data_IF_356356452702
#
_entry.id   IF_356356452702
#
_cell.length_a   1.000
_cell.length_b   1.000
_cell.length_c   1.000
_cell.angle_alpha   90.00
_cell.angle_beta   90.00
_cell.angle_gamma   90.00
#
_symmetry.space_group_name_H-M   'P 1'
#
loop_
_entity.id
_entity.type
_entity.pdbx_description
1 polymer ?
#
# COMPACT_ATOMS: atom_id res chain seq x y z
N UNK A 1 8.01 67.08 -31.55
CA UNK A 1 8.13 67.39 -29.70
C UNK A 1 7.44 65.88 -29.47
N UNK A 2 8.33 65.37 -29.12
CA UNK A 2 7.74 64.07 -28.87
C UNK A 2 7.61 64.14 -27.06
N UNK A 3 6.36 64.03 -26.55
CA UNK A 3 6.13 64.01 -24.87
C UNK A 3 6.23 62.16 -24.31
N UNK A 4 7.49 61.94 -23.73
CA UNK A 4 7.58 61.06 -22.66
C UNK A 4 6.91 61.12 -21.85
N UNK A 5 5.64 60.38 -21.88
CA UNK A 5 4.98 60.66 -20.66
C UNK A 5 5.69 59.35 -19.62
N UNK A 6 6.20 59.62 -18.66
CA UNK A 6 7.14 58.73 -17.76
C UNK A 6 6.03 58.04 -17.28
N UNK A 7 6.03 56.63 -16.54
CA UNK A 7 5.21 56.29 -15.57
C UNK A 7 5.52 56.43 -13.84
N UNK A 8 4.37 56.74 -13.21
CA UNK A 8 4.57 57.75 -11.81
C UNK A 8 5.18 56.41 -10.95
N UNK A 9 5.76 56.84 -9.73
CA UNK A 9 6.25 55.70 -8.69
C UNK A 9 4.55 55.26 -8.18
N UNK A 10 3.64 56.17 -8.08
CA UNK A 10 2.02 55.68 -7.36
C UNK A 10 1.30 54.28 -8.36
N UNK A 11 1.80 54.50 -9.75
CA UNK A 11 1.07 53.51 -10.42
C UNK A 11 1.46 52.38 -10.47
N UNK A 12 2.78 52.32 -10.27
CA UNK A 12 3.47 51.09 -10.17
C UNK A 12 3.68 50.34 -8.48
N UNK A 13 3.52 51.39 -7.49
CA UNK A 13 2.91 50.50 -6.29
C UNK A 13 1.73 49.96 -6.09
N UNK A 14 1.20 50.89 -6.44
CA UNK A 14 -0.55 49.97 -6.75
C UNK A 14 -0.90 48.84 -7.76
N UNK A 15 0.66 48.22 -8.67
CA UNK A 15 0.24 47.38 -9.73
C UNK A 15 0.85 46.02 -8.68
N UNK A 16 2.01 46.59 -8.20
CA UNK A 16 2.12 45.67 -6.84
C UNK A 16 1.51 45.13 -5.93
N UNK A 17 1.00 46.01 -5.27
CA UNK A 17 -0.07 45.51 -3.90
C UNK A 17 -0.93 44.92 -5.02
N UNK A 18 -2.07 44.83 -5.79
CA UNK A 18 -2.73 44.17 -6.52
C UNK A 18 -2.07 42.94 -6.89
N UNK A 19 -0.71 42.84 -7.42
CA UNK A 19 -0.15 41.67 -8.04
C UNK A 19 0.22 40.59 -6.59
N UNK A 20 0.36 41.31 -5.12
CA UNK A 20 0.64 40.44 -3.89
C UNK A 20 -0.28 40.10 -3.41
N UNK A 21 -1.48 40.58 -4.04
CA UNK A 21 -2.66 40.57 -3.06
C UNK A 21 -3.19 38.84 -3.76
N UNK A 22 -3.05 39.16 -4.88
CA UNK A 22 -3.14 37.97 -5.88
C UNK A 22 -2.46 36.91 -5.56
N UNK A 23 -0.93 36.79 -5.39
CA UNK A 23 -0.55 36.09 -5.58
C UNK A 23 -0.67 35.23 -4.14
N UNK A 24 -0.69 35.76 -2.84
CA UNK A 24 -1.26 35.58 -1.67
C UNK A 24 -2.61 34.69 -2.00
N UNK A 25 -3.45 34.81 -2.59
CA UNK A 25 -4.33 33.90 -2.60
C UNK A 25 -4.28 32.76 -3.67
N UNK A 26 -3.56 32.79 -4.75
CA UNK A 26 -3.19 31.64 -6.04
C UNK A 26 -2.31 30.50 -5.44
N UNK A 27 -1.19 31.07 -4.54
CA UNK A 27 0.18 29.85 -4.17
C UNK A 27 -0.54 29.05 -3.26
N UNK A 28 -1.45 29.25 -2.15
CA UNK A 28 -2.01 27.93 -1.13
C UNK A 28 -3.05 27.22 -2.17
N UNK A 29 -4.06 27.90 -3.09
CA UNK A 29 -5.26 26.90 -3.93
C UNK A 29 -3.87 26.35 -4.77
N UNK A 30 -3.01 26.85 -5.41
CA UNK A 30 -2.56 25.92 -6.44
C UNK A 30 -1.69 24.69 -5.69
N UNK A 31 -0.87 24.93 -4.49
CA UNK A 31 -0.61 23.87 -3.78
C UNK A 31 -1.16 22.69 -3.39
N UNK A 32 -2.63 23.04 -3.15
CA UNK A 32 -3.60 22.10 -2.79
C UNK A 32 -3.91 21.37 -3.58
N UNK A 33 -3.97 21.84 -5.08
CA UNK A 33 -3.85 21.27 -6.66
C UNK A 33 -3.34 20.08 -6.67
N UNK A 34 -1.64 20.52 -6.53
CA UNK A 34 -0.78 19.99 -6.34
C UNK A 34 -0.68 18.93 -5.90
N UNK A 35 -0.83 19.01 -5.09
CA UNK A 35 -1.21 17.67 -3.58
C UNK A 35 -2.21 17.06 -3.92
N UNK A 36 -3.21 17.66 -4.27
CA UNK A 36 -4.48 16.39 -4.80
C UNK A 36 -3.74 15.55 -6.07
N UNK A 37 -3.39 15.92 -7.09
CA UNK A 37 -3.04 15.18 -8.50
C UNK A 37 -1.94 14.16 -7.69
N UNK A 38 -0.61 14.53 -7.12
CA UNK A 38 0.28 13.68 -6.85
C UNK A 38 -1.37 12.23 -5.94
N UNK A 39 -1.85 12.77 -4.78
CA UNK A 39 -2.52 11.76 -4.16
C UNK A 39 -3.32 10.74 -5.58
N UNK A 40 -3.66 11.51 -6.48
CA UNK A 40 -4.10 10.61 -7.42
C UNK A 40 -3.58 9.96 -8.41
N UNK A 41 -1.75 9.94 -8.69
CA UNK A 41 -1.21 9.50 -9.21
C UNK A 41 -0.61 8.22 -8.74
N UNK A 42 -0.28 8.33 -7.33
CA UNK A 42 -0.01 7.60 -6.34
C UNK A 42 -0.88 6.46 -6.23
N UNK A 43 -2.04 6.70 -6.01
CA UNK A 43 -3.20 6.07 -6.23
C UNK A 43 -3.67 5.31 -7.55
N UNK A 44 -2.97 5.54 -8.93
CA UNK A 44 -2.98 5.64 -10.07
C UNK A 44 -2.13 4.68 -10.01
N UNK A 45 -0.78 4.12 -9.63
CA UNK A 45 0.14 3.42 -9.60
C UNK A 45 0.13 2.41 -8.34
N UNK A 46 -0.63 2.33 -7.05
CA UNK A 46 -1.21 1.74 -6.50
C UNK A 46 -1.98 0.52 -6.86
N UNK A 47 -3.00 0.87 -8.07
CA UNK A 47 -3.99 0.44 -8.89
C UNK A 47 -3.17 -0.59 -9.86
N UNK A 48 -2.48 0.03 -10.55
CA UNK A 48 -1.72 -0.63 -11.88
C UNK A 48 -0.51 -2.16 -10.92
N UNK A 49 -0.24 -2.08 -9.69
CA UNK A 49 0.53 -3.09 -9.15
C UNK A 49 -0.73 -4.03 -8.59
N UNK A 50 -1.46 -3.22 -8.61
CA UNK A 50 -2.81 -4.39 -7.96
C UNK A 50 -2.98 -5.49 -8.93
N UNK A 51 -3.38 -4.53 -10.04
CA UNK A 51 -4.10 -5.41 -11.46
C UNK A 51 -2.98 -6.35 -11.55
N UNK A 52 -1.59 -6.27 -11.81
CA UNK A 52 -0.72 -6.54 -11.97
C UNK A 52 -0.27 -8.28 -11.12
N UNK A 53 -0.35 -7.68 -9.93
CA UNK A 53 -0.17 -8.94 -8.81
C UNK A 53 -1.80 -9.69 -9.03
N UNK A 54 -3.08 -9.15 -8.84
CA UNK A 54 -4.19 -10.23 -9.23
C UNK A 54 -3.65 -10.71 -10.83
N UNK A 55 -2.82 -10.46 -12.03
CA UNK A 55 -3.19 -10.88 -13.29
C UNK A 55 -1.58 -12.07 -12.39
N UNK A 56 -0.82 -11.94 -11.77
CA UNK A 56 -0.03 -12.78 -11.33
C UNK A 56 -0.50 -14.20 -10.32
N UNK A 57 -1.74 -14.01 -9.64
CA UNK A 57 -2.25 -14.99 -8.89
C UNK A 57 -2.78 -15.79 -10.02
N UNK A 58 -4.14 -15.38 -10.89
CA UNK A 58 -4.67 -15.62 -12.20
C UNK A 58 -4.10 -16.81 -12.59
N UNK A 59 -2.66 -16.16 -12.92
CA UNK A 59 -1.79 -17.51 -13.52
C UNK A 59 -1.22 -18.76 -12.78
N UNK A 60 -0.91 -18.09 -11.53
CA UNK A 60 -0.75 -19.35 -10.22
C UNK A 60 -1.92 -20.38 -10.81
N UNK A 61 -3.20 -20.07 -10.50
CA UNK A 61 -3.92 -20.36 -10.49
C UNK A 61 -4.65 -21.31 -11.98
N UNK A 62 -4.30 -20.80 -12.86
CA UNK A 62 -4.28 -21.60 -14.11
C UNK A 62 -3.04 -22.62 -14.57
N UNK A 63 -1.95 -22.78 -13.64
CA UNK A 63 -1.03 -23.38 -13.47
C UNK A 63 -1.15 -24.66 -12.75
N UNK A 64 -1.79 -24.16 -12.08
CA UNK A 64 -2.67 -25.36 -10.76
C UNK A 64 -1.49 -25.40 -9.76
N UNK A 65 -0.45 -24.56 -9.29
CA UNK A 65 0.33 -24.73 -8.42
C UNK A 65 -0.38 -24.52 -6.80
N UNK A 66 -0.12 -26.46 -7.20
CA UNK A 66 -1.15 -26.57 -5.45
C UNK A 66 -0.80 -25.86 -4.25
N UNK A 67 -1.81 -25.76 -3.50
CA UNK A 67 -1.28 -24.97 -2.08
C UNK A 67 -0.92 -26.01 -1.26
N UNK A 68 -1.12 -27.25 -1.06
CA UNK A 68 -1.11 -28.18 -0.47
C UNK A 68 0.38 -28.45 0.28
N UNK A 69 1.48 -28.14 -0.28
CA UNK A 69 2.97 -28.56 0.29
C UNK A 69 3.91 -27.47 0.78
N UNK A 70 3.65 -26.55 0.32
CA UNK A 70 4.36 -25.35 0.36
C UNK A 70 3.18 -24.23 0.81
N UNK A 71 1.95 -24.23 1.17
CA UNK A 71 0.74 -23.19 1.80
C UNK A 71 1.00 -21.81 1.30
N UNK A 72 1.31 -21.80 0.34
CA UNK A 72 0.73 -20.34 -0.51
C UNK A 72 0.46 -20.97 -2.19
N UNK A 73 0.18 -19.96 -2.58
CA UNK A 73 -0.57 -20.08 -3.80
C UNK A 73 0.30 -19.51 -5.09
N UNK A 74 1.75 -19.68 -5.56
CA UNK A 74 2.41 -18.86 -5.52
C UNK A 74 4.04 -19.46 -5.90
N UNK A 75 3.39 -20.89 -5.20
CA UNK A 75 4.38 -21.98 -6.01
C UNK A 75 6.05 -21.83 -4.99
N UNK A 76 6.43 -21.01 -4.06
CA UNK A 76 7.12 -20.39 -3.39
C UNK A 76 7.72 -21.13 -2.05
N UNK A 77 8.94 -22.07 -1.95
CA UNK A 77 9.54 -22.71 -0.82
C UNK A 77 9.02 -22.22 0.92
N UNK A 78 8.82 -23.09 1.44
CA UNK A 78 8.92 -22.75 2.85
C UNK A 78 9.56 -21.87 3.66
N UNK A 79 10.99 -21.77 2.83
CA UNK A 79 11.94 -20.83 3.29
C UNK A 79 11.42 -19.50 3.11
N UNK A 80 10.36 -19.00 1.80
CA UNK A 80 10.05 -17.61 1.53
C UNK A 80 8.85 -17.50 2.70
N UNK A 81 8.17 -18.67 3.10
CA UNK A 81 6.72 -18.37 3.79
C UNK A 81 7.62 -18.05 5.51
N UNK A 82 7.36 -16.74 5.90
CA UNK A 82 7.61 -16.10 7.29
C UNK A 82 7.12 -16.19 8.28
N UNK A 83 7.33 -17.16 9.35
CA UNK A 83 6.61 -17.27 10.35
C UNK A 83 7.61 -16.87 11.73
N UNK A 84 6.97 -16.07 12.63
CA UNK A 84 8.18 -15.32 13.34
C UNK A 84 8.08 -16.34 14.51
N UNK A 85 9.44 -17.22 15.03
CA UNK A 85 10.05 -17.89 16.17
C UNK A 85 9.13 -19.20 16.22
N UNK A 86 9.71 -20.37 16.53
CA UNK A 86 9.19 -21.47 16.85
C UNK A 86 7.62 -22.49 16.81
N UNK A 87 6.88 -22.01 15.80
CA UNK A 87 5.73 -22.60 15.56
C UNK A 87 5.92 -24.12 14.30
N UNK A 88 5.00 -24.78 15.03
CA UNK A 88 5.32 -26.35 14.03
C UNK A 88 4.49 -26.46 12.66
N UNK A 89 4.52 -25.61 12.11
CA UNK A 89 4.33 -25.62 10.53
C UNK A 89 3.67 -24.18 9.99
N UNK A 90 5.07 -23.63 9.49
CA UNK A 90 5.43 -22.37 9.04
C UNK A 90 4.47 -22.41 7.38
N UNK A 91 4.23 -23.16 7.17
CA UNK A 91 3.44 -23.47 5.27
C UNK A 91 2.72 -22.03 5.03
N UNK A 92 2.03 -21.54 6.25
CA UNK A 92 0.53 -21.23 5.99
C UNK A 92 0.82 -19.42 6.60
N UNK A 93 2.13 -18.93 6.44
CA UNK A 93 2.43 -17.35 6.87
C UNK A 93 2.58 -16.84 6.00
N UNK A 94 2.73 -15.62 6.47
CA UNK A 94 2.75 -14.34 5.21
C UNK A 94 4.21 -14.37 3.98
N UNK A 95 4.14 -14.18 3.22
CA UNK A 95 5.26 -15.03 2.03
C UNK A 95 5.94 -14.02 1.57
N UNK A 96 7.27 -14.09 1.81
CA UNK A 96 8.54 -12.77 1.44
C UNK A 96 8.30 -12.95 -0.46
N UNK A 97 7.72 -12.38 -0.81
CA UNK A 97 7.62 -13.01 -2.41
C UNK A 97 9.10 -12.00 -3.02
N UNK A 98 9.54 -11.31 -1.85
CA UNK A 98 10.96 -10.65 -2.49
C UNK A 98 11.70 -11.26 -3.14
N UNK A 99 12.35 -10.74 -4.76
CA UNK A 99 12.71 -11.65 -5.65
C UNK A 99 13.03 -12.67 -5.78
N UNK A 100 11.70 -13.06 -5.87
CA UNK A 100 11.38 -14.76 -6.99
C UNK A 100 10.74 -13.59 -7.80
N UNK A 101 10.95 -15.33 -8.99
CA UNK A 101 10.46 -14.70 -10.51
C UNK A 101 8.65 -14.21 -10.10
N UNK A 102 7.95 -14.41 -9.42
CA UNK A 102 6.72 -14.32 -9.35
C UNK A 102 6.48 -12.82 -8.78
N UNK A 103 7.34 -12.06 -7.86
CA UNK A 103 7.63 -10.77 -7.58
C UNK A 103 8.72 -10.03 -8.35
N UNK A 104 9.38 -10.34 -9.09
CA UNK A 104 9.89 -9.73 -10.86
C UNK A 104 8.39 -9.80 -11.35
N UNK A 105 8.03 -10.95 -11.86
CA UNK A 105 6.88 -10.64 -13.20
C UNK A 105 5.53 -9.37 -12.95
N UNK A 106 5.32 -9.58 -11.52
CA UNK A 106 4.47 -8.55 -11.07
C UNK A 106 4.78 -7.27 -10.92
N UNK A 107 6.35 -6.76 -10.52
CA UNK A 107 7.30 -5.61 -10.83
C UNK A 107 7.80 -5.40 -12.34
N UNK A 108 7.69 -5.58 -13.23
CA UNK A 108 7.73 -5.86 -14.81
C UNK A 108 6.76 -5.01 -15.15
N UNK A 109 5.78 -4.82 -14.92
CA UNK A 109 4.62 -4.82 -15.53
C UNK A 109 3.90 -3.55 -14.34
N UNK A 110 5.11 -2.81 -13.62
CA UNK A 110 5.09 -1.66 -13.23
C UNK A 110 6.28 -0.34 -13.86
N UNK A 111 5.68 0.53 -13.60
CA UNK A 111 7.08 1.48 -14.19
C UNK A 111 8.12 2.10 -13.27
N UNK A 112 7.25 2.00 -11.91
CA UNK A 112 8.28 2.62 -10.49
C UNK A 112 8.05 1.28 -9.72
N UNK A 113 9.00 0.23 -8.93
CA UNK A 113 9.41 -0.59 -8.09
C UNK A 113 8.83 0.79 -6.74
N UNK A 114 7.61 0.39 -6.06
CA UNK A 114 6.81 0.62 -4.67
C UNK A 114 8.07 0.03 -3.76
N UNK A 115 8.56 1.37 -2.69
CA UNK A 115 9.01 0.76 -1.46
C UNK A 115 8.48 -0.07 -0.98
N UNK A 116 7.12 -0.05 -0.69
CA UNK A 116 6.41 -1.39 -0.26
C UNK A 116 5.28 -1.86 -0.92
N UNK A 117 5.07 -2.84 -1.55
CA UNK A 117 4.00 -3.32 -1.64
C UNK A 117 3.69 -4.63 -1.23
N UNK A 118 2.51 -4.81 -0.89
CA UNK A 118 1.84 -5.71 -0.11
C UNK A 118 0.64 -6.48 -0.31
N UNK A 119 0.25 -7.46 -0.94
CA UNK A 119 -0.85 -7.72 -1.50
C UNK A 119 -1.44 -9.24 -0.15
N UNK A 120 -2.91 -9.47 -0.23
CA UNK A 120 -3.34 -10.34 0.39
C UNK A 120 -4.24 -11.26 -0.47
N UNK A 121 -4.13 -12.44 -0.04
CA UNK A 121 -5.27 -13.06 -0.79
C UNK A 121 -6.06 -14.37 0.37
N UNK A 122 -7.05 -14.71 0.04
CA UNK A 122 -7.12 -16.10 0.69
C UNK A 122 -6.26 -16.65 1.59
N UNK A 123 -6.54 -17.64 2.94
CA UNK A 123 -5.22 -18.37 3.54
C UNK A 123 -5.23 -19.72 2.83
N UNK A 124 -4.52 -20.11 2.68
CA UNK A 124 -4.09 -21.47 2.17
C UNK A 124 -4.21 -22.78 3.49
N UNK A 125 -4.65 -22.28 4.43
CA UNK A 125 -4.07 -23.34 5.73
C UNK A 125 -5.68 -24.03 5.50
N UNK A 126 -5.29 -25.39 5.70
CA UNK A 126 -6.45 -26.41 5.82
C UNK A 126 -8.09 -25.92 6.43
N UNK A 127 -7.79 -25.17 7.19
CA UNK A 127 -9.18 -25.02 8.48
C UNK A 127 -9.32 -23.57 8.12
N UNK A 128 -9.04 -22.77 7.20
CA UNK A 128 -9.29 -21.27 6.64
C UNK A 128 -10.99 -22.01 5.91
N UNK A 129 -11.51 -20.69 5.95
CA UNK A 129 -12.80 -20.46 5.22
C UNK A 129 -12.41 -20.21 3.79
N UNK A 130 -11.03 -19.64 3.41
CA UNK A 130 -11.13 -19.81 1.93
C UNK A 130 -11.35 -20.47 1.10
N UNK A 131 -12.33 -20.08 0.03
CA UNK A 131 -12.32 -20.88 -1.44
C UNK A 131 -11.67 -21.00 -2.05
N UNK A 132 -11.13 -21.82 -2.84
CA UNK A 132 -10.44 -22.22 -4.22
C UNK A 132 -9.66 -20.88 -5.05
N UNK A 133 -11.19 -20.08 -5.26
CA UNK A 133 -11.45 -18.76 -5.86
C UNK A 133 -10.41 -17.70 -4.95
N UNK A 134 -11.07 -17.39 -3.88
CA UNK A 134 -10.31 -16.88 -2.41
C UNK A 134 -9.00 -17.09 -2.58
N UNK A 135 -8.44 -17.91 -2.92
CA UNK A 135 -6.92 -18.09 -2.35
C UNK A 135 -5.91 -17.40 -3.68
N UNK A 136 -6.75 -16.86 -4.50
CA UNK A 136 -5.92 -16.59 -5.61
C UNK A 136 -6.82 -14.83 -5.89
N UNK A 137 -7.76 -14.80 -5.47
CA UNK A 137 -8.31 -13.41 -5.15
C UNK A 137 -7.49 -12.41 -4.51
N UNK A 138 -7.00 -11.23 -5.17
CA UNK A 138 -6.58 -9.84 -3.96
C UNK A 138 -7.70 -9.41 -3.86
N UNK A 139 -7.56 -9.33 -2.06
CA UNK A 139 -8.76 -8.88 -0.99
C UNK A 139 -8.44 -7.62 -0.68
N UNK A 140 -6.88 -7.53 -0.34
CA UNK A 140 -6.18 -6.54 0.30
C UNK A 140 -4.92 -5.76 -0.42
N UNK A 141 -4.64 -5.10 -0.13
CA UNK A 141 -3.45 -4.12 -0.70
C UNK A 141 -2.76 -3.52 0.60
N UNK A 142 -1.75 -3.32 0.16
CA UNK A 142 -1.04 -1.87 0.68
C UNK A 142 0.33 -1.60 -0.37
N UNK A 143 0.29 -0.30 -0.66
CA UNK A 143 1.03 0.43 -1.14
C UNK A 143 1.80 1.44 -0.42
N UNK A 144 2.92 2.01 -0.86
CA UNK A 144 4.16 2.44 -0.63
C UNK A 144 5.26 3.08 -1.31
N UNK A 145 4.50 4.53 -2.28
CA UNK A 145 5.54 4.30 -3.33
C UNK A 145 7.22 4.52 -2.76
N UNK A 146 7.37 6.02 -2.17
CA UNK A 146 8.71 6.20 -1.71
C UNK A 146 8.85 5.55 -0.34
N UNK A 147 10.39 5.44 -0.08
CA UNK A 147 10.68 5.97 1.60
C UNK A 147 9.88 7.05 2.37
N UNK A 148 8.72 6.62 3.65
CA UNK A 148 8.11 7.39 4.36
C UNK A 148 7.13 7.95 3.68
N UNK A 149 6.77 7.71 2.31
CA UNK A 149 5.32 8.29 1.70
C UNK A 149 4.54 7.93 2.66
N UNK A 150 2.91 8.55 2.19
CA UNK A 150 2.15 8.44 2.54
C UNK A 150 1.44 6.63 1.67
N UNK A 151 0.75 5.85 3.23
CA UNK A 151 0.68 4.45 2.93
C UNK A 151 -0.95 4.51 2.35
N UNK A 152 -1.42 3.27 1.50
CA UNK A 152 -2.56 3.54 0.41
C UNK A 152 -2.57 2.02 0.68
N UNK A 153 -3.51 1.81 1.46
CA UNK A 153 -4.63 0.35 1.46
C UNK A 153 -5.99 0.39 0.61
N UNK A 154 -5.69 -0.96 0.09
CA UNK A 154 -7.04 -1.47 -0.94
C UNK A 154 -8.02 -2.61 -0.03
N UNK A 155 -9.29 -2.03 -0.17
CA UNK A 155 -10.18 -3.01 0.34
C UNK A 155 -11.58 -2.85 0.30
N UNK A 156 -12.29 -3.72 -0.42
CA UNK A 156 -13.70 -3.71 -0.81
C UNK A 156 -14.05 -2.77 -2.07
N UNK A 157 -12.60 -3.16 -3.24
CA UNK A 157 -12.84 -2.14 -4.16
C UNK A 157 -12.61 -0.58 -3.96
N UNK A 158 -12.04 -0.32 -3.15
CA UNK A 158 -11.83 1.00 -2.93
C UNK A 158 -10.06 0.78 -2.48
N UNK A 159 -9.67 2.09 -2.18
CA UNK A 159 -8.32 2.61 -1.92
C UNK A 159 -8.60 3.83 -1.07
N UNK A 160 -8.07 3.49 0.10
CA UNK A 160 -8.34 4.31 0.96
C UNK A 160 -6.50 5.09 1.42
N UNK A 161 -6.41 6.27 2.15
CA UNK A 161 -5.14 6.39 3.21
C UNK A 161 -5.31 6.24 4.36
N UNK A 162 -6.27 5.54 4.78
CA UNK A 162 -7.38 5.68 6.05
C UNK A 162 -6.18 3.81 6.37
N UNK A 163 -5.68 3.86 7.56
CA UNK A 163 -5.66 2.70 8.12
C UNK A 163 -6.32 1.49 8.07
N UNK A 164 -6.17 0.51 7.68
CA UNK A 164 -7.58 -0.63 8.33
C UNK A 164 -7.80 -1.05 9.43
N UNK A 165 -6.39 -1.00 10.21
CA UNK A 165 -6.30 -1.19 11.49
C UNK A 165 -7.33 -0.63 12.74
N UNK A 166 -7.20 0.91 12.13
CA UNK A 166 -7.66 1.92 12.57
C UNK A 166 -9.81 1.83 12.45
N UNK A 167 -9.95 1.36 11.27
CA UNK A 167 -11.17 1.08 11.09
C UNK A 167 -11.39 -0.11 11.22
N UNK A 168 -11.07 -1.21 12.12
CA UNK A 168 -11.01 -2.92 12.33
C UNK A 168 -11.51 -3.79 11.42
N UNK A 169 -10.77 -3.41 10.05
CA UNK A 169 -10.96 -4.05 8.86
C UNK A 169 -10.51 -5.55 8.83
N UNK A 170 -9.14 -5.01 9.25
CA UNK A 170 -8.02 -6.23 9.81
C UNK A 170 -8.35 -6.76 11.23
N UNK A 171 -8.72 -7.83 11.61
CA UNK A 171 -8.96 -8.48 13.32
C UNK A 171 -7.76 -9.54 12.96
N UNK A 172 -7.10 -8.91 13.64
CA UNK A 172 -5.60 -9.93 14.37
C UNK A 172 -5.94 -10.61 15.34
N UNK A 173 -6.54 -12.02 15.52
CA UNK A 173 -7.12 -12.50 16.53
C UNK A 173 -6.08 -13.48 17.15
N UNK A 174 -5.50 -12.43 18.59
CA UNK A 174 -4.42 -12.62 19.40
C UNK A 174 -4.93 -14.06 19.80
N UNK A 175 -5.92 -14.27 20.00
CA UNK A 175 -5.81 -16.14 20.11
C UNK A 175 -5.83 -17.19 19.23
N UNK A 176 -6.21 -16.36 17.72
CA UNK A 176 -6.42 -17.44 16.34
C UNK A 176 -4.94 -17.62 15.72
N UNK A 177 -4.37 -16.45 16.09
CA UNK A 177 -3.48 -16.60 14.90
C UNK A 177 -3.03 -16.69 13.49
N UNK A 178 -4.25 -16.63 12.87
CA UNK A 178 -4.42 -16.14 11.72
C UNK A 178 -4.84 -14.49 11.56
N UNK A 179 -4.01 -13.75 9.96
CA UNK A 179 -4.46 -12.32 9.76
C UNK A 179 -6.20 -12.72 8.91
N UNK A 180 -7.12 -11.88 10.10
CA UNK A 180 -8.65 -11.92 8.92
C UNK A 180 -8.95 -10.71 8.75
N UNK A 181 -9.63 -10.54 7.64
CA UNK A 181 -10.26 -9.14 6.54
C UNK A 181 -11.88 -9.92 7.15
N UNK A 182 -12.26 -8.10 7.46
CA UNK A 182 -14.06 -8.79 7.72
C UNK A 182 -14.33 -7.87 6.45
N UNK A 183 -14.90 -8.42 5.70
CA UNK A 183 -15.57 -8.22 3.87
C UNK A 183 -17.06 -8.31 3.89
N UNK A 184 -18.03 -7.41 4.22
CA UNK A 184 -19.45 -7.58 4.12
C UNK A 184 -19.81 -8.95 4.77
N UNK A 185 -20.03 -8.72 6.10
CA UNK A 185 -20.48 -9.33 7.16
C UNK A 185 -19.54 -10.57 7.18
N UNK A 186 -18.89 -11.21 6.40
CA UNK A 186 -18.15 -11.93 6.70
C UNK A 186 -16.61 -12.30 6.88
N UNK A 187 -16.10 -12.82 7.60
CA UNK A 187 -14.63 -12.68 8.10
C UNK A 187 -14.04 -13.78 7.05
N UNK A 188 -12.65 -13.73 6.77
CA UNK A 188 -11.86 -14.29 5.48
C UNK A 188 -10.45 -14.57 6.04
N UNK A 189 -10.08 -15.42 6.55
CA UNK A 189 -8.84 -15.73 6.72
C UNK A 189 -7.99 -15.11 5.32
N UNK A 190 -6.55 -14.54 5.82
CA UNK A 190 -6.27 -14.32 4.61
C UNK A 190 -4.98 -14.30 5.01
N UNK A 191 -3.74 -14.16 3.76
CA UNK A 191 -2.19 -14.49 4.21
C UNK A 191 -1.65 -13.51 3.39
N UNK A 192 -0.42 -12.41 3.90
CA UNK A 192 -0.03 -11.62 2.96
C UNK A 192 1.23 -12.02 2.16
N UNK A 193 1.44 -11.41 0.62
CA UNK A 193 2.23 -11.56 -0.24
C UNK A 193 3.36 -10.40 -0.17
N UNK A 194 4.13 -10.11 0.17
CA UNK A 194 5.25 -9.26 0.06
C UNK A 194 6.04 -9.16 -0.96
N UNK A 195 5.50 -8.32 -1.44
CA UNK A 195 5.92 -8.28 -3.21
C UNK A 195 7.61 -7.80 -3.48
N UNK A 196 7.56 -6.32 -2.47
CA UNK A 196 8.61 -5.42 -2.54
C UNK A 196 8.38 -5.04 -0.93
N UNK A 197 9.61 -5.23 -0.67
CA UNK A 197 9.92 -4.35 0.72
C UNK A 197 11.23 -4.14 0.66
N UNK A 198 11.65 -2.88 1.55
CA UNK A 198 13.24 -2.64 1.66
C UNK A 198 13.91 -3.76 2.89
N UNK A 199 15.12 -4.22 2.57
CA UNK A 199 15.87 -4.77 3.20
C UNK A 199 16.28 -4.49 5.01
N UNK A 200 16.35 -3.65 4.95
CA UNK A 200 16.28 -3.03 6.42
C UNK A 200 15.25 -3.10 7.41
N UNK A 201 13.90 -3.19 7.27
CA UNK A 201 12.91 -4.10 8.05
C UNK A 201 12.68 -5.13 8.42
N UNK A 202 12.95 -5.69 9.29
CA UNK A 202 12.35 -7.32 9.54
C UNK A 202 11.09 -7.28 9.88
N UNK A 203 10.71 -8.61 9.20
CA UNK A 203 9.46 -9.38 8.63
C UNK A 203 8.87 -9.51 10.64
N UNK A 204 9.94 -10.00 11.36
CA UNK A 204 9.76 -9.90 13.31
C UNK A 204 9.57 -8.72 13.80
N UNK A 205 8.35 -9.06 14.81
CA UNK A 205 8.17 -7.61 16.19
C UNK A 205 7.39 -6.96 15.68
N UNK A 206 7.81 -5.59 16.30
CA UNK A 206 6.21 -4.19 15.81
C UNK A 206 6.98 -3.19 16.60
N UNK A 207 8.53 -2.87 16.49
CA UNK A 207 9.21 -1.75 16.75
C UNK A 207 9.01 -0.87 15.29
N UNK A 208 9.13 0.22 15.67
CA UNK A 208 8.09 1.05 14.75
C UNK A 208 9.67 1.49 13.28
N UNK A 209 10.75 1.70 13.67
CA UNK A 209 11.96 1.70 13.53
C UNK A 209 12.64 0.35 12.53
N UNK A 210 12.53 -0.73 13.45
CA UNK A 210 13.41 -2.03 13.01
C UNK A 210 12.71 -2.55 12.18
N UNK A 211 11.01 -3.18 12.68
CA UNK A 211 10.22 -3.70 12.13
C UNK A 211 9.01 -3.51 10.62
N UNK A 212 8.48 -3.89 9.82
CA UNK A 212 8.35 -3.58 8.73
C UNK A 212 6.53 -3.50 9.37
N UNK A 213 6.09 -4.30 10.57
CA UNK A 213 4.80 -4.14 10.42
C UNK A 213 4.57 -2.93 11.75
N UNK A 214 5.58 -2.70 12.56
CA UNK A 214 5.92 -1.49 13.13
C UNK A 214 5.67 -0.40 12.62
N UNK A 215 6.94 -0.61 11.28
CA UNK A 215 6.76 0.82 10.58
C UNK A 215 5.58 1.45 9.74
N UNK A 216 4.23 0.29 9.77
CA UNK A 216 3.61 0.49 8.94
C UNK A 216 2.32 0.79 9.91
N UNK A 217 2.16 0.56 11.28
CA UNK A 217 1.09 0.60 12.09
C UNK A 217 1.26 1.72 12.35
N UNK A 218 2.62 1.90 13.83
CA UNK A 218 3.04 2.97 14.18
C UNK A 218 3.70 4.48 13.96
N UNK A 219 4.67 3.93 12.82
CA UNK A 219 5.77 5.19 11.91
C UNK A 219 4.94 5.94 11.24
N UNK A 220 3.79 5.29 9.96
CA UNK A 220 3.69 6.04 8.97
C UNK A 220 2.44 6.35 9.42
N UNK A 221 1.30 5.88 10.45
CA UNK A 221 0.47 6.62 10.89
C UNK A 221 0.41 7.87 11.74
N UNK A 222 1.80 8.03 12.24
CA UNK A 222 2.32 9.25 13.67
C UNK A 222 2.37 10.75 12.64
N UNK A 223 3.26 9.84 11.09
CA UNK A 223 3.58 11.30 9.80
C UNK A 223 2.17 11.38 9.47
N UNK A 224 1.47 10.84 9.39
CA UNK A 224 -0.17 11.60 8.23
C UNK A 224 -0.91 10.95 8.88
N UNK A 225 -1.35 10.56 10.32
CA UNK A 225 -2.59 10.38 10.95
C UNK A 225 -3.35 11.76 11.97
N UNK A 226 -3.03 12.53 11.70
CA UNK A 226 -3.46 13.87 11.79
C UNK A 226 -4.04 14.71 11.17
N UNK A 227 -4.06 14.06 9.42
CA UNK A 227 -4.69 15.36 8.77
C UNK A 227 -5.96 14.78 8.49
N UNK A 228 -7.23 14.96 9.45
CA UNK A 228 -8.31 14.71 9.09
C UNK A 228 -8.71 16.33 8.59
N UNK A 229 -8.83 16.31 7.17
CA UNK A 229 -8.79 17.47 6.93
C UNK A 229 -11.20 17.55 6.96
N UNK A 230 -10.99 18.17 8.52
CA UNK A 230 -12.66 18.71 8.16
C UNK A 230 -12.95 19.64 7.68
#
# INVERSE_FOLDING_TARGET
MRKNRGFTLVELIVVLAILAILAAVLVPALLGYINKAREKQDVFLAKACLDAAQAGFTEAYGKAIPYNDKGNVVGLPLDKVSDSNNWPNKSYADVDCKGSDFAKKVLSYVDEEPYIFIVATGNCKPSSNATEHEKYKVVYGIYVKEKDSRPYYFYNGEWTSENAANVNVVDKNEGARSNALQMDGKKLDIQYYLISRPNNLSLSGLDENTSLWGYLRKKLPKMYGNTVMK
#
